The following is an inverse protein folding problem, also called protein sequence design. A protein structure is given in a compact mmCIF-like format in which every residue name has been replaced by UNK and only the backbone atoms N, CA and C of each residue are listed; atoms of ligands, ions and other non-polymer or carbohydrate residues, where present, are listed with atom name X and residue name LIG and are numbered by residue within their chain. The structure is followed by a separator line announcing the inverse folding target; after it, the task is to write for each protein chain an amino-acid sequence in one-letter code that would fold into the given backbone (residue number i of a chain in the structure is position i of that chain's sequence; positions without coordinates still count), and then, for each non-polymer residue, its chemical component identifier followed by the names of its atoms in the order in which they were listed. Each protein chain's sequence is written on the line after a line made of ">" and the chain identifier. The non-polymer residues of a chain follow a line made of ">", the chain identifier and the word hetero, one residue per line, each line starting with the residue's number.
data_IF_270477821379
#
_entry.id   IF_270477821379
#
_cell.length_a   1.000
_cell.length_b   1.000
_cell.length_c   1.000
_cell.angle_alpha   90.00
_cell.angle_beta   90.00
_cell.angle_gamma   90.00
#
_symmetry.space_group_name_H-M   'P 1'
#
loop_
_entity.id
_entity.type
_entity.pdbx_description
1 polymer ?
#
# COMPACT_ATOMS: atom_id res chain seq x y z
N UNK A 1 -52.75 -32.46 18.00
CA UNK A 1 -53.54 -30.54 17.78
C UNK A 1 -53.20 -29.90 18.44
N UNK A 2 -52.63 -28.74 17.94
CA UNK A 2 -52.32 -27.23 18.33
C UNK A 2 -52.41 -27.15 19.95
N UNK A 3 -51.38 -26.41 20.81
CA UNK A 3 -51.61 -25.42 21.66
C UNK A 3 -49.94 -24.82 22.43
N UNK A 4 -49.22 -24.02 22.05
CA UNK A 4 -49.04 -22.91 22.05
C UNK A 4 -49.16 -22.06 23.41
N UNK A 5 -47.56 -21.62 23.30
CA UNK A 5 -47.20 -21.10 24.12
C UNK A 5 -46.86 -20.62 25.48
N UNK A 6 -45.78 -20.83 26.39
CA UNK A 6 -45.34 -20.07 26.99
C UNK A 6 -43.36 -19.60 26.94
N UNK A 7 -43.46 -18.21 26.57
CA UNK A 7 -41.82 -17.94 26.33
C UNK A 7 -41.72 -17.44 27.89
N UNK A 8 -40.86 -18.07 28.04
CA UNK A 8 -40.22 -17.83 29.34
C UNK A 8 -38.60 -17.50 29.11
N UNK A 9 -38.54 -15.66 29.46
CA UNK A 9 -37.10 -15.40 29.67
C UNK A 9 -36.05 -15.61 30.28
N UNK A 10 -35.21 -16.53 29.98
CA UNK A 10 -33.47 -16.09 30.68
C UNK A 10 -32.72 -15.71 29.85
N UNK A 11 -32.57 -14.18 29.86
CA UNK A 11 -31.29 -13.71 29.67
C UNK A 11 -30.24 -13.86 30.37
N UNK A 12 -29.36 -14.84 29.67
CA UNK A 12 -27.83 -14.87 29.82
C UNK A 12 -27.17 -14.13 28.52
N UNK A 13 -27.09 -12.70 29.30
CA UNK A 13 -25.74 -11.75 29.11
C UNK A 13 -24.39 -12.34 28.87
N UNK A 14 -24.69 -13.12 27.28
CA UNK A 14 -22.92 -13.40 26.90
C UNK A 14 -22.11 -11.91 26.91
N UNK A 15 -21.65 -11.70 27.80
CA UNK A 15 -20.93 -10.05 27.75
C UNK A 15 -19.85 -9.97 26.61
N UNK A 16 -20.18 -9.21 25.57
CA UNK A 16 -19.30 -8.41 24.86
C UNK A 16 -18.10 -7.99 25.69
N UNK A 17 -17.55 -9.04 25.81
CA UNK A 17 -16.29 -8.37 26.38
C UNK A 17 -15.03 -8.67 24.87
N UNK A 18 -15.81 -7.45 24.14
CA UNK A 18 -14.96 -6.50 22.90
C UNK A 18 -14.11 -6.18 24.23
N UNK A 19 -12.77 -6.57 24.36
CA UNK A 19 -11.75 -6.16 24.47
C UNK A 19 -11.56 -5.40 23.56
N UNK A 20 -11.67 -4.20 23.07
CA UNK A 20 -11.35 -2.88 22.46
C UNK A 20 -10.15 -2.48 23.41
N UNK A 21 -8.54 -3.51 22.57
CA UNK A 21 -7.59 -3.30 22.71
C UNK A 21 -8.05 -1.74 21.98
N UNK A 22 -8.01 -0.61 22.35
CA UNK A 22 -7.59 0.29 21.65
C UNK A 22 -6.55 0.45 21.51
N UNK A 23 -5.46 0.14 20.78
CA UNK A 23 -4.20 0.44 20.74
C UNK A 23 -4.12 0.05 19.24
N UNK A 24 -4.07 1.32 18.84
CA UNK A 24 -3.87 1.89 17.43
C UNK A 24 -4.81 2.27 16.47
N UNK A 25 -5.84 3.01 16.51
CA UNK A 25 -6.52 3.59 15.97
C UNK A 25 -5.69 4.29 14.64
N UNK A 26 -4.81 4.11 13.95
CA UNK A 26 -4.06 5.22 12.90
C UNK A 26 -4.15 4.11 11.75
N UNK A 27 -4.26 2.71 11.63
CA UNK A 27 -3.82 1.87 10.52
C UNK A 27 -4.87 2.11 9.38
N UNK A 28 -5.81 2.42 9.26
CA UNK A 28 -6.35 2.31 7.75
C UNK A 28 -5.75 4.01 7.00
N UNK A 29 -6.00 4.69 7.80
CA UNK A 29 -5.84 6.19 6.90
C UNK A 29 -4.07 6.21 6.05
N UNK A 30 -3.13 5.76 7.09
CA UNK A 30 -1.59 5.21 6.91
C UNK A 30 -1.54 4.48 5.66
N UNK A 31 -2.42 2.97 5.41
CA UNK A 31 -2.69 2.09 4.55
C UNK A 31 -2.84 2.70 2.88
N UNK A 32 -3.93 3.63 3.16
CA UNK A 32 -4.40 4.42 2.11
C UNK A 32 -4.08 5.45 1.68
N UNK A 33 -3.30 6.30 2.38
CA UNK A 33 -2.05 7.25 2.07
C UNK A 33 -0.83 6.25 1.62
N UNK A 34 -0.33 5.10 1.81
CA UNK A 34 0.68 4.38 1.51
C UNK A 34 0.09 4.05 0.00
N UNK A 35 -1.28 3.45 0.07
CA UNK A 35 -1.39 2.59 -1.22
C UNK A 35 -1.74 3.59 -2.40
N UNK A 36 -2.06 4.78 -2.12
CA UNK A 36 -2.14 6.21 -3.53
C UNK A 36 -1.07 6.56 -3.44
N UNK A 37 0.03 6.57 -2.62
CA UNK A 37 1.55 7.36 -2.72
C UNK A 37 1.98 5.83 -3.66
N UNK A 38 2.21 4.92 -3.37
CA UNK A 38 2.70 3.69 -4.13
C UNK A 38 2.15 3.60 -5.77
N UNK A 39 0.73 3.68 -5.89
CA UNK A 39 0.60 4.24 -7.18
C UNK A 39 0.71 5.27 -7.79
N UNK A 40 0.73 5.96 -7.12
CA UNK A 40 1.23 7.49 -8.03
C UNK A 40 2.90 7.44 -8.65
N UNK A 41 3.63 6.38 -7.47
CA UNK A 41 5.09 5.89 -7.94
C UNK A 41 4.46 5.23 -9.29
N UNK A 42 3.80 4.33 -9.16
CA UNK A 42 4.13 3.23 -10.43
C UNK A 42 2.71 3.98 -11.67
N UNK A 43 2.62 5.32 -11.67
CA UNK A 43 2.16 6.08 -12.95
C UNK A 43 3.45 6.80 -13.27
N UNK A 44 3.98 7.45 -12.44
CA UNK A 44 5.47 8.10 -12.73
C UNK A 44 5.76 6.68 -13.55
N UNK A 45 6.26 5.95 -12.93
CA UNK A 45 6.98 4.62 -13.92
C UNK A 45 6.13 4.05 -15.55
N UNK A 46 4.83 4.21 -15.43
CA UNK A 46 3.86 4.10 -16.65
C UNK A 46 4.06 5.10 -17.89
N UNK A 47 4.94 6.00 -17.40
CA UNK A 47 5.09 7.25 -18.61
C UNK A 47 5.65 7.05 -19.67
N UNK A 48 5.21 7.50 -20.94
CA UNK A 48 6.02 7.63 -21.82
C UNK A 48 6.26 6.24 -22.77
N UNK A 49 5.40 4.91 -22.21
CA UNK A 49 5.57 3.57 -22.91
C UNK A 49 7.13 3.44 -22.91
N UNK A 50 7.56 2.75 -24.12
CA UNK A 50 9.08 2.79 -24.43
C UNK A 50 10.22 3.85 -24.37
N UNK A 51 9.78 5.50 -24.17
CA UNK A 51 10.40 6.61 -23.99
C UNK A 51 10.95 6.36 -22.64
N UNK A 52 12.30 5.82 -22.13
CA UNK A 52 12.68 5.86 -21.20
C UNK A 52 13.32 7.25 -20.57
N UNK A 53 13.23 8.40 -21.70
CA UNK A 53 13.95 9.97 -20.82
C UNK A 53 12.89 9.94 -20.71
N UNK A 54 11.26 10.22 -21.18
CA UNK A 54 10.18 11.00 -20.60
C UNK A 54 9.95 10.41 -19.48
N UNK A 55 10.10 8.79 -19.33
CA UNK A 55 9.86 8.43 -18.28
C UNK A 55 10.81 8.56 -16.83
N UNK A 56 12.49 9.22 -17.33
CA UNK A 56 13.32 8.90 -16.18
C UNK A 56 13.24 10.12 -15.45
N UNK A 57 12.34 11.16 -16.49
CA UNK A 57 12.27 13.02 -16.00
C UNK A 57 10.62 12.20 -14.98
N UNK A 58 9.69 11.70 -15.01
CA UNK A 58 8.81 11.21 -14.60
C UNK A 58 8.99 10.84 -13.42
N UNK A 59 9.63 9.69 -13.08
CA UNK A 59 10.13 9.09 -12.15
C UNK A 59 11.16 9.93 -11.56
N UNK A 60 12.11 10.67 -11.87
CA UNK A 60 12.85 11.35 -11.41
C UNK A 60 12.28 12.61 -10.40
N UNK A 61 11.08 13.39 -11.27
CA UNK A 61 10.45 14.27 -10.31
C UNK A 61 9.44 13.52 -9.29
N UNK A 62 8.65 12.30 -9.52
CA UNK A 62 8.29 11.85 -8.39
C UNK A 62 9.25 11.68 -7.26
N UNK A 63 10.79 10.56 -7.05
CA UNK A 63 11.37 10.59 -6.57
C UNK A 63 11.79 11.84 -5.67
N UNK A 64 11.99 12.70 -6.18
CA UNK A 64 12.36 14.12 -5.30
C UNK A 64 10.83 14.42 -4.46
N UNK A 65 10.10 14.40 -4.91
CA UNK A 65 8.84 15.20 -4.19
C UNK A 65 8.73 14.07 -3.16
N UNK A 66 8.75 12.82 -3.07
CA UNK A 66 8.09 11.88 -2.19
C UNK A 66 8.93 10.49 -2.09
N UNK A 67 10.42 10.36 -2.17
CA UNK A 67 11.02 9.42 -1.82
C UNK A 67 10.84 9.61 -0.33
N UNK A 68 11.36 10.67 0.71
CA UNK A 68 11.51 10.48 1.83
C UNK A 68 10.05 10.33 2.37
N UNK A 69 8.98 10.55 2.24
CA UNK A 69 7.81 10.42 2.64
C UNK A 69 7.29 8.69 2.45
N UNK A 70 8.17 8.38 1.26
CA UNK A 70 7.30 6.85 0.81
C UNK A 70 7.97 5.99 1.92
N UNK A 71 9.71 5.91 2.13
CA UNK A 71 9.88 5.28 2.94
C UNK A 71 10.05 5.62 4.63
N UNK A 72 9.35 6.38 4.97
CA UNK A 72 8.63 6.88 6.33
C UNK A 72 7.73 6.15 6.60
N UNK A 73 6.71 6.06 5.46
CA UNK A 73 5.33 5.66 5.63
C UNK A 73 5.27 3.69 5.54
N UNK A 74 6.64 3.47 4.62
CA UNK A 74 6.89 1.97 4.08
C UNK A 74 7.30 1.33 5.79
N UNK A 75 8.36 2.21 6.64
CA UNK A 75 8.92 1.80 7.72
C UNK A 75 7.87 1.73 8.30
N UNK A 76 6.89 2.66 8.80
CA UNK A 76 6.01 2.85 9.73
C UNK A 76 5.35 1.32 9.63
N UNK A 77 4.54 1.10 8.35
CA UNK A 77 3.66 0.04 7.92
C UNK A 77 4.37 -1.47 8.48
N UNK A 78 6.03 -1.41 8.34
CA UNK A 78 6.94 -2.42 8.86
C UNK A 78 7.06 -2.92 10.00
N UNK A 79 7.18 -1.47 10.66
CA UNK A 79 7.15 -2.04 12.20
C UNK A 79 5.69 -2.01 12.73
N UNK A 80 4.59 -1.38 11.87
CA UNK A 80 3.07 -2.14 12.46
C UNK A 80 2.92 -3.29 12.06
N UNK A 81 3.62 -4.12 11.30
CA UNK A 81 3.45 -5.14 10.51
C UNK A 81 4.75 -6.11 10.37
N UNK A 82 5.27 -6.74 11.52
CA UNK A 82 6.37 -7.44 11.57
C UNK A 82 6.02 -8.61 10.96
N UNK A 83 5.54 -9.35 10.55
CA UNK A 83 4.79 -10.64 9.88
C UNK A 83 4.22 -9.93 8.96
N UNK A 84 3.93 -8.92 7.97
CA UNK A 84 3.15 -8.55 7.00
C UNK A 84 2.21 -8.02 6.63
N UNK A 85 1.50 -7.89 5.90
CA UNK A 85 0.54 -6.79 6.48
C UNK A 85 -0.67 -7.74 7.09
N UNK A 86 -1.72 -6.94 7.62
CA UNK A 86 -3.29 -7.99 7.74
C UNK A 86 -3.82 -8.66 6.53
N UNK A 87 -4.46 -9.59 6.89
CA UNK A 87 -5.44 -10.29 5.67
C UNK A 87 -6.21 -9.36 5.24
N UNK A 88 -6.79 -8.86 5.81
CA UNK A 88 -7.68 -7.58 5.06
C UNK A 88 -6.77 -6.44 4.32
N UNK A 89 -6.19 -5.91 4.55
CA UNK A 89 -5.15 -5.72 3.40
C UNK A 89 -4.96 -5.87 2.64
N UNK A 90 -4.22 -7.08 2.69
CA UNK A 90 -3.98 -8.09 1.55
C UNK A 90 -5.15 -7.97 0.90
N UNK A 91 -6.25 -8.62 1.43
CA UNK A 91 -7.57 -8.70 0.32
C UNK A 91 -8.05 -7.70 -0.38
N UNK A 92 -7.84 -6.61 0.60
CA UNK A 92 -8.22 -5.19 -0.62
C UNK A 92 -7.74 -4.70 -1.24
N UNK A 93 -5.92 -4.62 -1.11
CA UNK A 93 -5.41 -3.88 -1.67
C UNK A 93 -4.00 -4.28 -2.50
N UNK A 94 -4.05 -5.97 -2.61
CA UNK A 94 -3.08 -6.96 -2.81
C UNK A 94 -2.67 -7.14 -4.40
N UNK A 95 -3.78 -7.09 -5.15
CA UNK A 95 -3.65 -6.81 -6.33
C UNK A 95 -3.06 -5.71 -6.99
N UNK A 96 -3.58 -4.49 -6.27
CA UNK A 96 -3.42 -3.28 -6.54
C UNK A 96 -1.80 -3.17 -6.44
N UNK A 97 -1.39 -3.78 -5.52
CA UNK A 97 0.27 -3.40 -5.14
C UNK A 97 1.08 -4.24 -6.03
N UNK A 98 0.54 -5.35 -6.20
CA UNK A 98 0.91 -6.39 -7.30
C UNK A 98 1.18 -5.73 -8.54
N UNK A 99 -0.09 -5.30 -9.39
CA UNK A 99 -0.26 -4.16 -10.13
C UNK A 99 1.15 -3.51 -10.38
N UNK A 100 0.61 -2.23 -9.38
CA UNK A 100 1.87 -1.20 -9.64
C UNK A 100 3.74 -1.89 -9.15
N UNK A 101 3.67 -2.81 -8.44
CA UNK A 101 5.16 -3.67 -8.62
C UNK A 101 5.48 -4.21 -9.55
N UNK A 102 4.47 -4.90 -10.62
CA UNK A 102 4.82 -5.12 -12.20
C UNK A 102 5.01 -3.98 -13.04
N UNK A 103 4.34 -3.00 -12.67
CA UNK A 103 5.08 -1.31 -13.56
C UNK A 103 5.87 -1.23 -13.62
N UNK A 104 6.64 -0.98 -12.15
CA UNK A 104 7.63 -0.68 -11.92
C UNK A 104 9.07 -1.67 -12.19
N UNK A 105 8.75 -2.59 -12.08
CA UNK A 105 9.39 -4.29 -12.79
C UNK A 105 9.70 -3.91 -14.36
N UNK A 106 8.36 -3.75 -14.77
CA UNK A 106 8.99 -3.83 -16.16
C UNK A 106 9.20 -2.29 -17.21
N UNK A 107 9.25 -1.44 -16.18
CA UNK A 107 9.67 0.08 -16.34
C UNK A 107 11.02 -0.09 -16.70
N UNK A 108 11.36 -0.72 -15.35
CA UNK A 108 12.99 -0.83 -14.85
C UNK A 108 13.98 -1.99 -16.23
N UNK A 109 13.44 -2.55 -16.28
CA UNK A 109 13.40 -4.05 -17.30
C UNK A 109 13.66 -3.03 -18.99
N UNK A 110 12.59 -2.60 -19.07
CA UNK A 110 12.85 -2.16 -20.41
C UNK A 110 13.16 -0.74 -20.78
N UNK A 111 13.65 0.22 -19.29
CA UNK A 111 15.07 1.21 -19.97
C UNK A 111 16.23 1.06 -18.79
N UNK A 112 16.64 -1.03 -18.72
CA UNK A 112 18.02 -1.01 -18.11
C UNK A 112 18.71 -0.47 -19.57
N UNK A 113 19.80 0.10 -19.49
CA UNK A 113 20.68 0.51 -20.18
C UNK A 113 20.78 1.69 -21.08
N UNK A 114 19.51 2.48 -20.56
CA UNK A 114 19.12 3.36 -20.63
C UNK A 114 20.24 4.51 -19.85
N UNK A 115 20.69 5.60 -20.64
CA UNK A 115 21.98 6.74 -19.88
C UNK A 115 20.98 7.48 -18.89
N UNK A 116 20.19 8.02 -19.43
CA UNK A 116 19.31 9.26 -18.64
C UNK A 116 18.82 8.47 -17.62
N UNK A 117 17.96 7.11 -18.02
CA UNK A 117 16.88 6.51 -16.93
C UNK A 117 17.91 6.25 -15.68
N UNK A 118 19.19 5.25 -16.05
CA UNK A 118 20.34 5.23 -15.47
C UNK A 118 21.07 6.42 -14.29
N UNK A 119 21.07 7.35 -14.90
CA UNK A 119 21.65 8.14 -14.54
C UNK A 119 20.17 9.10 -13.42
N UNK A 120 19.25 9.20 -13.74
CA UNK A 120 17.99 9.58 -12.38
C UNK A 120 18.44 8.69 -11.98
N UNK A 121 18.29 7.31 -11.72
CA UNK A 121 18.10 6.22 -10.67
C UNK A 121 19.45 6.40 -9.60
N UNK A 122 20.60 6.72 -10.44
CA UNK A 122 21.37 6.84 -9.70
C UNK A 122 21.74 8.52 -8.34
N UNK A 123 21.84 9.59 -9.26
CA UNK A 123 20.95 10.74 -8.89
C UNK A 123 19.88 10.84 -7.56
N UNK A 124 19.17 10.27 -7.96
CA UNK A 124 17.95 10.15 -6.76
C UNK A 124 18.00 8.72 -5.50
N UNK A 125 19.22 8.76 -6.11
CA UNK A 125 19.27 6.91 -5.06
C UNK A 125 19.35 7.45 -3.45
N UNK A 126 20.07 8.36 -3.25
CA UNK A 126 20.25 8.38 -1.73
C UNK A 126 19.06 9.67 -0.83
N UNK A 127 18.15 9.51 -1.87
CA UNK A 127 16.64 10.19 -1.25
C UNK A 127 16.06 9.85 -0.45
#
# INVERSE_FOLDING_TARGET
>A
MTFKHLVGAVAMSVTMSLALGACGGGGSADVEAFIKLDSEKAAAFAVGGDDCDAKAKSVGDWRKANTTKYKAMQDKLKKQWPKGPPKEVTEKHGEKLQANKKAVMDAMLTCTGNEAFNKMMDDTRDL
#
